data_IF_601721503559
#
_entry.id   IF_601721503559
#
_cell.length_a   1.000
_cell.length_b   1.000
_cell.length_c   1.000
_cell.angle_alpha   90.00
_cell.angle_beta   90.00
_cell.angle_gamma   90.00
#
_symmetry.space_group_name_H-M   'P 1'
#
loop_
_entity.id
_entity.type
_entity.pdbx_description
1 polymer ?
#
# COMPACT_ATOMS: atom_id res chain seq x y z
N UNK A 1 32.61 -59.65 -10.38
CA UNK A 1 32.16 -58.04 -10.30
C UNK A 1 31.62 -58.65 -11.13
N UNK A 2 29.61 -58.15 -10.18
CA UNK A 2 28.67 -58.48 -11.33
C UNK A 2 28.05 -56.91 -11.37
N UNK A 3 28.07 -56.57 -12.67
CA UNK A 3 27.25 -55.06 -12.49
C UNK A 3 25.92 -55.85 -12.61
N UNK A 4 25.35 -54.70 -11.92
CA UNK A 4 23.45 -54.39 -12.03
C UNK A 4 23.30 -52.96 -12.69
N UNK A 5 22.97 -53.31 -14.14
CA UNK A 5 22.10 -51.67 -14.94
C UNK A 5 20.50 -51.61 -14.24
N UNK A 6 20.64 -50.27 -13.70
CA UNK A 6 19.25 -49.83 -12.89
C UNK A 6 18.83 -49.33 -14.25
N UNK A 7 17.68 -50.17 -14.38
CA UNK A 7 16.10 -49.58 -15.23
C UNK A 7 15.85 -48.11 -14.59
N UNK A 8 15.89 -47.09 -15.51
CA UNK A 8 15.05 -45.79 -14.96
C UNK A 8 13.31 -46.25 -15.32
N UNK A 9 12.75 -46.49 -14.15
CA UNK A 9 11.31 -46.63 -14.87
C UNK A 9 11.05 -44.83 -14.16
N UNK A 10 10.35 -44.17 -15.15
CA UNK A 10 9.52 -43.26 -15.26
C UNK A 10 8.46 -42.84 -14.30
N UNK A 11 8.30 -42.85 -13.52
CA UNK A 11 7.16 -42.77 -12.91
C UNK A 11 5.83 -41.51 -13.09
N UNK A 12 5.40 -41.66 -14.03
CA UNK A 12 4.00 -40.72 -14.39
C UNK A 12 3.45 -39.99 -12.87
N UNK A 13 4.02 -39.17 -12.33
CA UNK A 13 3.14 -38.71 -10.93
C UNK A 13 1.39 -38.03 -11.33
N UNK A 14 0.37 -38.57 -11.64
CA UNK A 14 -0.55 -38.30 -11.47
C UNK A 14 -0.91 -36.94 -10.65
N UNK A 15 -0.52 -35.96 -10.68
CA UNK A 15 -1.07 -35.19 -9.59
C UNK A 15 -1.92 -34.82 -9.37
N UNK A 16 -2.99 -35.20 -8.42
CA UNK A 16 -4.40 -34.73 -7.70
C UNK A 16 -4.17 -33.39 -8.05
N UNK A 17 -4.85 -32.91 -9.12
CA UNK A 17 -6.08 -30.98 -9.13
C UNK A 17 -5.86 -30.65 -7.76
N UNK A 18 -5.66 -30.25 -6.88
CA UNK A 18 -5.48 -29.49 -5.35
C UNK A 18 -6.27 -28.75 -5.87
N UNK A 19 -7.40 -28.49 -5.49
CA UNK A 19 -8.04 -27.48 -4.98
C UNK A 19 -7.71 -26.29 -4.91
N UNK A 20 -7.72 -25.31 -5.51
CA UNK A 20 -7.00 -23.78 -5.40
C UNK A 20 -7.58 -23.08 -4.51
N UNK A 21 -6.95 -23.49 -3.01
CA UNK A 21 -6.63 -22.79 -1.87
C UNK A 21 -5.77 -21.49 -2.55
N UNK A 22 -6.54 -20.31 -2.14
CA UNK A 22 -5.95 -18.84 -2.20
C UNK A 22 -4.92 -18.76 -1.10
N UNK A 23 -3.89 -19.47 -1.53
CA UNK A 23 -3.14 -19.15 0.02
C UNK A 23 -2.71 -17.82 0.54
N UNK A 24 -3.09 -17.67 2.22
CA UNK A 24 -3.14 -16.64 2.62
C UNK A 24 -1.87 -15.95 3.32
N UNK A 25 -0.66 -15.62 2.83
CA UNK A 25 0.41 -15.40 3.78
C UNK A 25 0.02 -14.36 5.22
N UNK A 26 0.35 -14.47 5.94
CA UNK A 26 0.58 -13.39 7.12
C UNK A 26 1.87 -13.68 8.12
N UNK A 27 2.01 -12.54 8.11
CA UNK A 27 3.30 -12.12 8.89
C UNK A 27 3.07 -11.44 10.32
N UNK A 28 3.51 -11.66 12.09
CA UNK A 28 3.20 -11.07 12.93
C UNK A 28 4.03 -10.37 13.12
N UNK A 29 5.32 -10.30 12.55
CA UNK A 29 6.09 -8.65 13.02
C UNK A 29 7.00 -8.67 12.08
N UNK A 30 7.70 -7.28 11.72
CA UNK A 30 9.24 -7.73 11.13
C UNK A 30 10.15 -6.15 11.24
N UNK A 31 10.90 -5.49 11.06
CA UNK A 31 12.07 -4.78 10.68
C UNK A 31 12.38 -4.40 9.30
N UNK A 32 12.24 -5.36 8.40
CA UNK A 32 12.80 -5.43 6.79
C UNK A 32 11.62 -5.87 6.40
N UNK A 33 11.62 -5.06 4.90
CA UNK A 33 10.69 -4.81 3.91
C UNK A 33 10.33 -6.46 3.82
N UNK A 34 8.82 -6.07 3.89
CA UNK A 34 8.00 -7.68 3.54
C UNK A 34 7.47 -7.61 2.20
N UNK A 35 8.61 -8.29 1.25
CA UNK A 35 8.40 -8.26 -0.26
C UNK A 35 7.12 -9.83 -0.37
N UNK A 36 5.97 -9.50 -0.75
CA UNK A 36 5.36 -10.54 -0.85
C UNK A 36 5.39 -11.96 -1.37
N UNK A 37 6.11 -11.49 -2.91
CA UNK A 37 6.64 -12.31 -3.63
C UNK A 37 7.58 -13.35 -3.45
N UNK A 38 8.38 -12.88 -2.98
CA UNK A 38 9.17 -13.27 -1.87
C UNK A 38 9.01 -14.64 -0.62
N UNK A 39 7.87 -14.37 0.21
CA UNK A 39 7.39 -14.75 1.20
C UNK A 39 6.54 -16.48 0.58
N UNK A 40 6.00 -16.20 -0.48
CA UNK A 40 5.67 -17.39 -1.61
C UNK A 40 5.25 -16.78 -2.95
N UNK A 41 5.92 -17.56 -3.48
CA UNK A 41 5.62 -17.43 -5.08
C UNK A 41 4.38 -17.51 -5.91
N UNK A 42 3.44 -18.90 -5.29
CA UNK A 42 2.38 -18.55 -5.79
C UNK A 42 1.03 -17.79 -5.24
N UNK A 43 1.05 -16.98 -3.92
CA UNK A 43 0.68 -16.41 -3.28
C UNK A 43 0.02 -14.97 -4.11
N UNK A 44 -1.32 -14.88 -3.85
CA UNK A 44 -2.08 -13.38 -4.45
C UNK A 44 -2.69 -12.64 -3.52
N UNK A 45 -2.79 -13.64 -1.96
CA UNK A 45 -3.79 -13.09 -0.89
C UNK A 45 -2.36 -13.24 0.24
N UNK A 46 -2.49 -11.94 0.82
CA UNK A 46 -1.94 -11.35 2.05
C UNK A 46 -2.71 -10.80 3.08
N UNK A 47 -2.88 -11.57 4.42
CA UNK A 47 -3.48 -10.91 5.57
C UNK A 47 -2.86 -10.25 6.51
N UNK A 48 -2.41 -9.28 6.99
CA UNK A 48 -1.77 -8.89 8.33
C UNK A 48 -3.02 -8.37 9.34
N UNK A 49 -2.62 -9.85 10.37
CA UNK A 49 -3.68 -9.60 11.24
C UNK A 49 -3.27 -8.61 12.74
N UNK A 50 -4.80 -8.21 13.09
CA UNK A 50 -4.55 -7.76 14.30
C UNK A 50 -3.07 -7.76 14.84
N UNK A 51 -2.39 -6.85 15.63
CA UNK A 51 -1.36 -7.19 16.34
C UNK A 51 -0.39 -7.12 15.83
N UNK A 52 -0.43 -7.05 14.25
CA UNK A 52 0.78 -6.95 13.58
C UNK A 52 1.62 -5.98 13.41
N UNK A 53 2.76 -6.04 13.48
CA UNK A 53 3.35 -4.67 13.67
C UNK A 53 4.98 -4.89 12.70
N UNK A 54 4.37 -4.08 10.94
CA UNK A 54 6.06 -4.25 10.46
C UNK A 54 6.20 -2.62 10.58
N UNK A 55 7.64 -2.27 11.16
CA UNK A 55 8.20 -1.13 11.18
C UNK A 55 9.51 -1.01 10.20
N UNK A 56 9.06 -0.82 9.20
CA UNK A 56 10.60 -0.68 8.14
C UNK A 56 11.50 0.51 8.39
N UNK A 57 13.10 0.86 8.91
CA UNK A 57 13.18 2.14 9.05
C UNK A 57 13.98 2.52 7.75
N UNK A 58 14.33 1.64 6.57
CA UNK A 58 14.76 2.22 4.87
C UNK A 58 14.13 2.45 3.65
N UNK A 59 13.20 1.79 3.82
CA UNK A 59 12.54 0.85 3.11
C UNK A 59 10.92 0.79 3.20
N UNK A 60 10.35 0.54 1.73
CA UNK A 60 8.69 0.10 2.58
C UNK A 60 8.32 -0.48 3.49
N UNK A 61 7.52 -0.21 4.12
CA UNK A 61 6.70 -1.23 5.15
C UNK A 61 6.39 -2.47 4.66
N UNK A 62 5.61 -2.87 3.54
CA UNK A 62 5.10 -4.15 2.79
C UNK A 62 5.69 -3.61 1.19
N UNK A 63 6.03 -4.41 0.32
CA UNK A 63 6.16 -4.60 -0.77
C UNK A 63 5.67 -5.51 -1.75
N UNK A 64 4.41 -5.23 -2.51
CA UNK A 64 3.90 -6.13 -3.55
C UNK A 64 4.20 -5.68 -4.93
N UNK A 65 4.83 -6.62 -5.77
CA UNK A 65 5.40 -6.27 -6.63
C UNK A 65 4.46 -6.64 -7.72
N UNK A 66 4.00 -5.73 -9.51
CA UNK A 66 3.84 -5.79 -10.48
C UNK A 66 3.42 -7.40 -10.90
N UNK A 67 4.13 -8.41 -10.25
CA UNK A 67 4.47 -10.07 -10.86
C UNK A 67 2.87 -10.28 -10.85
N UNK A 68 1.53 -10.12 -10.24
CA UNK A 68 0.35 -10.67 -9.99
C UNK A 68 -0.79 -9.33 -9.50
N UNK A 69 -1.82 -9.61 -9.55
CA UNK A 69 -2.71 -8.80 -8.51
C UNK A 69 -2.82 -9.41 -7.39
N UNK A 70 -2.75 -8.30 -6.46
CA UNK A 70 -2.51 -8.68 -5.31
C UNK A 70 -3.81 -8.34 -4.33
N UNK A 71 -4.37 -9.02 -3.15
CA UNK A 71 -5.33 -8.83 -2.32
C UNK A 71 -4.62 -8.93 -1.40
N UNK A 72 -4.74 -7.56 -0.29
CA UNK A 72 -4.07 -7.14 0.78
C UNK A 72 -5.34 -6.72 1.89
N UNK A 73 -5.22 -7.11 2.92
CA UNK A 73 -6.13 -6.80 3.51
C UNK A 73 -5.12 -6.51 5.16
N UNK A 74 -4.99 -5.26 6.02
CA UNK A 74 -4.37 -5.08 6.71
C UNK A 74 -5.33 -4.41 8.04
N UNK A 75 -5.14 -5.33 9.27
CA UNK A 75 -5.64 -5.35 10.10
C UNK A 75 -4.39 -4.91 11.40
N UNK A 76 -3.28 -4.32 10.67
CA UNK A 76 -2.28 -4.35 11.92
C UNK A 76 -1.45 -2.90 11.73
N UNK A 77 -0.47 -2.65 12.14
CA UNK A 77 0.58 -1.27 11.79
C UNK A 77 1.25 -1.84 10.87
N UNK A 78 1.26 -0.84 9.77
CA UNK A 78 2.57 -0.69 8.54
C UNK A 78 3.13 0.40 8.51
N UNK A 79 4.64 0.33 9.27
CA UNK A 79 5.23 1.75 8.82
C UNK A 79 6.24 1.39 7.50
N UNK A 80 6.70 2.25 6.86
CA UNK A 80 8.09 2.29 6.43
C UNK A 80 8.51 3.50 5.87
N UNK A 81 9.75 3.73 5.37
CA UNK A 81 10.28 4.89 5.48
C UNK A 81 10.05 5.83 3.64
N UNK A 82 10.06 4.74 3.14
CA UNK A 82 9.43 5.26 1.53
C UNK A 82 8.32 5.33 1.15
N UNK A 83 7.51 3.74 1.29
CA UNK A 83 6.26 4.22 1.36
C UNK A 83 5.52 2.90 2.55
N UNK A 84 4.46 3.05 3.04
CA UNK A 84 3.54 2.12 4.11
C UNK A 84 3.98 0.81 3.32
N UNK A 85 3.02 0.94 2.02
CA UNK A 85 2.89 0.14 1.31
C UNK A 85 3.27 0.67 -0.34
N UNK A 86 4.15 -0.46 -0.60
CA UNK A 86 3.85 -0.54 -1.99
C UNK A 86 3.33 -1.53 -2.70
N UNK A 87 2.58 -0.79 -3.60
CA UNK A 87 1.17 -1.80 -4.22
C UNK A 87 1.06 -1.71 -5.86
N UNK A 88 1.95 -2.59 -6.29
CA UNK A 88 2.29 -2.89 -7.66
C UNK A 88 0.81 -4.09 -7.83
N UNK A 89 0.26 -3.73 -9.64
CA UNK A 89 -0.10 -4.65 -10.19
C UNK A 89 0.30 -5.16 -11.30
N UNK A 90 -0.57 -7.19 -11.83
CA UNK A 90 -0.16 -7.19 -13.04
C UNK A 90 -1.23 -6.30 -14.01
N UNK A 91 -1.93 -6.08 -13.74
CA UNK A 91 -3.00 -5.50 -14.93
C UNK A 91 -2.86 -4.20 -13.92
N UNK A 92 -3.92 -2.86 -14.90
CA UNK A 92 -3.68 -1.90 -13.76
C UNK A 92 -5.19 -1.31 -13.39
N UNK A 93 -4.99 -1.31 -12.31
CA UNK A 93 -6.46 -1.64 -11.18
C UNK A 93 -6.44 -3.04 -10.71
N UNK A 94 -5.78 -3.69 -11.13
CA UNK A 94 -5.91 -5.20 -10.38
C UNK A 94 -5.83 -5.42 -9.52
N UNK A 95 -5.31 -5.15 -8.32
CA UNK A 95 -4.91 -4.76 -7.19
C UNK A 95 -6.08 -4.47 -6.08
N UNK A 96 -6.50 -4.94 -5.02
CA UNK A 96 -7.15 -4.63 -4.23
C UNK A 96 -6.62 -4.73 -2.62
N UNK A 97 -7.04 -3.13 -2.06
CA UNK A 97 -6.49 -2.98 -0.48
C UNK A 97 -7.03 -3.06 0.59
N UNK A 98 -7.85 -3.58 1.44
CA UNK A 98 -8.70 -3.07 2.60
C UNK A 98 -7.95 -2.80 4.02
N UNK A 99 -8.18 -1.86 3.93
CA UNK A 99 -7.70 -1.18 5.36
C UNK A 99 -8.29 -1.13 6.81
N UNK A 100 -8.16 -2.09 7.67
CA UNK A 100 -8.71 -1.84 9.31
C UNK A 100 -7.58 -1.52 10.28
N UNK A 101 -6.57 -1.07 9.87
CA UNK A 101 -5.41 -0.74 10.71
C UNK A 101 -5.13 0.54 10.56
N UNK A 102 -3.56 0.32 10.91
CA UNK A 102 -2.84 2.00 10.37
C UNK A 102 -1.60 1.96 9.23
N UNK A 103 -1.44 2.57 8.49
CA UNK A 103 -0.46 2.85 7.49
C UNK A 103 0.21 3.71 7.41
N UNK A 104 1.07 3.93 7.79
CA UNK A 104 1.81 5.14 7.36
C UNK A 104 3.07 5.09 6.99
N UNK A 105 4.20 6.50 6.34
CA UNK A 105 5.22 6.98 6.47
C UNK A 105 5.66 7.19 7.00
N UNK A 106 7.23 7.21 7.81
CA UNK A 106 8.33 8.07 8.59
C UNK A 106 8.27 9.07 7.89
N UNK A 107 8.92 8.82 6.18
CA UNK A 107 9.27 10.01 5.52
C UNK A 107 8.07 11.30 5.52
N UNK A 108 8.85 12.40 5.98
CA UNK A 108 8.30 13.63 5.99
C UNK A 108 8.32 14.40 5.12
N UNK A 109 9.36 14.51 3.80
CA UNK A 109 9.82 15.76 2.88
C UNK A 109 10.81 14.41 1.97
N UNK A 110 10.87 14.36 0.79
CA UNK A 110 11.15 14.04 -0.18
C UNK A 110 11.22 13.95 -2.02
N UNK A 111 12.08 13.39 -2.54
CA UNK A 111 11.56 13.31 -3.64
C UNK A 111 11.69 11.92 -4.10
N UNK A 112 10.23 11.38 -4.46
CA UNK A 112 9.97 10.07 -4.49
C UNK A 112 8.23 10.11 -4.23
N UNK A 113 7.43 9.05 -4.48
CA UNK A 113 6.23 8.55 -3.80
C UNK A 113 6.60 7.84 -2.61
N UNK A 114 6.18 9.22 -1.52
CA UNK A 114 6.18 9.09 -0.07
C UNK A 114 4.10 8.77 -0.02
N UNK A 115 4.08 7.61 -0.17
CA UNK A 115 2.52 7.18 0.32
C UNK A 115 2.35 6.99 1.38
N UNK A 116 1.78 7.20 2.24
CA UNK A 116 0.99 5.96 3.03
C UNK A 116 0.70 4.78 2.40
N UNK A 117 0.28 4.87 1.29
CA UNK A 117 0.32 3.78 0.37
C UNK A 117 0.38 3.98 -0.97
N UNK A 118 1.20 3.68 -1.97
CA UNK A 118 1.31 3.69 -3.08
C UNK A 118 1.29 2.76 -4.08
N UNK A 119 0.16 3.12 -5.19
CA UNK A 119 -0.18 1.90 -6.11
C UNK A 119 0.08 2.75 -7.57
N UNK A 120 1.39 2.34 -7.71
CA UNK A 120 1.77 2.93 -8.92
C UNK A 120 0.59 2.36 -10.34
N UNK A 121 0.21 0.89 -10.12
CA UNK A 121 -0.80 0.18 -11.18
C UNK A 121 -2.12 0.98 -11.02
N UNK A 122 -2.43 1.89 -10.23
CA UNK A 122 -3.97 1.85 -9.73
C UNK A 122 -4.19 0.64 -8.53
N UNK A 123 -5.11 1.10 -8.07
CA UNK A 123 -5.68 0.16 -7.56
C UNK A 123 -7.39 0.19 -6.85
N UNK A 124 -7.72 -0.92 -6.19
CA UNK A 124 -9.10 -0.56 -5.62
C UNK A 124 -8.81 -0.65 -3.64
N UNK A 125 -8.95 0.57 -3.45
CA UNK A 125 -8.47 0.84 -1.90
C UNK A 125 -9.91 1.15 -1.19
N UNK A 126 -10.14 -0.07 0.10
CA UNK A 126 -10.99 0.45 0.65
C UNK A 126 -10.56 0.89 2.43
N UNK A 127 -10.48 1.94 2.89
CA UNK A 127 -10.22 2.98 4.05
C UNK A 127 -11.40 2.76 4.86
N UNK A 128 -11.45 1.80 5.96
CA UNK A 128 -12.71 1.34 6.45
C UNK A 128 -12.16 2.15 7.85
N UNK A 129 -13.44 2.37 8.69
CA UNK A 129 -13.78 3.10 9.67
C UNK A 129 -12.47 2.62 10.70
N UNK A 130 -12.53 3.61 11.21
CA UNK A 130 -10.98 3.54 12.32
C UNK A 130 -9.79 3.42 12.14
N UNK A 131 -10.10 2.58 10.84
CA UNK A 131 -8.75 2.91 9.89
C UNK A 131 -7.34 3.98 9.34
N UNK A 132 -6.33 3.84 9.79
CA UNK A 132 -5.90 5.34 9.09
C UNK A 132 -5.01 4.90 8.09
N UNK A 133 -4.81 5.37 6.88
CA UNK A 133 -3.20 6.04 5.97
C UNK A 133 -2.76 7.57 6.06
N UNK A 134 -1.88 7.42 6.77
CA UNK A 134 -1.05 8.81 6.77
C UNK A 134 0.41 9.02 6.33
N UNK A 135 0.77 10.17 5.88
CA UNK A 135 2.00 10.23 5.06
C UNK A 135 2.39 11.77 4.92
N UNK A 136 3.53 12.41 5.49
CA UNK A 136 4.15 13.85 4.98
C UNK A 136 3.63 13.96 3.93
N UNK A 137 3.57 13.52 2.77
CA UNK A 137 3.11 14.26 1.60
C UNK A 137 2.05 13.62 0.86
N UNK A 138 1.29 12.37 0.87
CA UNK A 138 0.34 11.91 0.50
C UNK A 138 -0.38 10.72 0.83
N UNK A 139 -1.32 10.60 1.58
CA UNK A 139 -1.77 9.20 2.14
C UNK A 139 -2.22 8.01 1.42
N UNK A 140 -2.31 8.39 0.19
CA UNK A 140 -2.84 7.70 -1.03
C UNK A 140 -1.78 7.95 -2.49
N UNK A 141 -1.25 7.57 -3.41
CA UNK A 141 -0.85 8.09 -4.67
C UNK A 141 -1.56 7.00 -5.72
N UNK A 142 -1.80 7.01 -6.69
CA UNK A 142 -2.40 6.14 -7.65
C UNK A 142 -1.60 6.97 -8.98
N UNK A 143 -0.67 6.07 -9.53
CA UNK A 143 -0.10 6.14 -10.71
C UNK A 143 -1.14 5.83 -11.80
N UNK A 144 -1.98 5.35 -11.84
CA UNK A 144 -2.97 4.66 -13.25
C UNK A 144 -4.45 5.05 -12.70
N UNK A 145 -5.65 4.35 -13.45
CA UNK A 145 -7.17 4.54 -12.51
C UNK A 145 -7.22 3.69 -11.93
N UNK A 146 -8.00 4.16 -10.68
CA UNK A 146 -8.11 3.75 -9.25
C UNK A 146 -9.72 3.99 -8.80
N UNK A 147 -9.79 3.14 -7.80
CA UNK A 147 -10.67 3.62 -6.34
C UNK A 147 -10.18 3.75 -5.26
N UNK A 148 -11.04 4.72 -4.57
CA UNK A 148 -10.68 4.82 -3.09
C UNK A 148 -11.99 5.10 -2.77
N UNK A 149 -12.63 4.10 -1.75
CA UNK A 149 -13.85 4.38 -0.46
C UNK A 149 -13.12 4.51 0.56
N UNK A 150 -13.38 5.81 1.28
CA UNK A 150 -12.87 6.15 2.38
C UNK A 150 -13.97 6.37 4.05
N UNK A 151 -13.86 5.46 4.48
CA UNK A 151 -14.82 5.34 6.12
C UNK A 151 -14.35 6.02 7.30
N UNK A 152 -12.55 6.04 6.78
CA UNK A 152 -11.48 6.18 8.22
C UNK A 152 -10.45 7.57 7.67
N UNK A 153 -9.51 7.56 8.48
CA UNK A 153 -8.51 8.91 8.38
C UNK A 153 -7.72 8.30 7.06
N UNK A 154 -7.65 9.91 6.26
CA UNK A 154 -6.88 10.07 5.18
C UNK A 154 -5.92 11.08 5.60
N UNK A 155 -4.94 11.06 6.06
CA UNK A 155 -3.25 12.19 6.44
C UNK A 155 -2.52 12.66 5.64
N UNK A 156 -2.25 13.35 4.50
CA UNK A 156 -1.48 13.61 3.64
C UNK A 156 -1.21 14.73 4.04
N UNK A 157 0.42 15.47 3.69
CA UNK A 157 0.96 16.50 4.44
C UNK A 157 1.76 17.60 2.94
N UNK A 158 1.16 18.09 1.74
CA UNK A 158 1.48 18.82 1.14
C UNK A 158 0.68 19.82 1.93
N UNK A 159 1.30 20.49 2.80
CA UNK A 159 1.20 21.88 2.92
C UNK A 159 1.73 22.87 1.98
N UNK A 160 0.91 23.16 1.02
CA UNK A 160 1.07 24.36 -0.08
C UNK A 160 0.52 25.67 1.02
N UNK A 161 1.04 25.69 1.75
CA UNK A 161 0.67 27.45 2.68
C UNK A 161 0.03 28.31 1.43
N UNK A 162 -1.32 27.73 1.24
CA UNK A 162 -2.19 28.96 0.79
C UNK A 162 -2.39 30.21 1.80
N UNK A 163 -1.48 31.18 1.34
CA UNK A 163 -1.49 32.68 1.64
C UNK A 163 -3.02 32.69 1.58
N UNK A 164 -3.93 32.93 2.19
CA UNK A 164 -5.39 33.56 2.34
C UNK A 164 -4.57 35.00 2.15
N UNK A 165 -4.46 35.66 1.33
CA UNK A 165 -4.09 37.07 1.30
C UNK A 165 -5.15 37.72 1.35
N UNK A 166 -5.95 37.49 2.53
CA UNK A 166 -7.47 38.31 2.84
C UNK A 166 -7.26 39.38 2.42
N UNK A 167 -8.12 39.65 1.05
CA UNK A 167 -7.82 41.36 0.13
C UNK A 167 -8.65 42.18 1.22
N UNK A 168 -7.80 43.46 1.22
CA UNK A 168 -8.21 44.28 1.88
C UNK A 168 -9.17 45.19 0.99
N UNK A 169 -10.37 45.16 1.78
CA UNK A 169 -11.50 45.74 1.02
C UNK A 169 -11.12 47.35 0.92
N UNK A 170 -11.07 47.97 -0.06
CA UNK A 170 -11.11 48.97 -0.46
C UNK A 170 -11.99 50.16 0.47
N UNK A 171 -11.78 50.25 1.67
CA UNK A 171 -12.61 51.42 1.95
C UNK A 171 -13.19 52.34 0.44
N UNK A 172 -14.35 52.79 0.59
CA UNK A 172 -15.03 53.61 -0.44
C UNK A 172 -14.58 54.80 0.10
N UNK A 173 -13.98 55.98 -1.09
CA UNK A 173 -14.13 57.27 -0.61
C UNK A 173 -15.33 58.19 -0.54
N UNK A 174 -14.96 58.60 1.13
CA UNK A 174 -15.92 59.69 2.00
C UNK A 174 -16.29 61.13 0.49
N UNK A 175 -16.86 61.21 0.00
CA UNK A 175 -16.65 63.46 -0.65
C UNK A 175 -17.74 63.73 0.38
N UNK A 176 -17.05 64.21 1.07
CA UNK A 176 -17.09 65.83 0.98
C UNK A 176 -18.53 66.76 1.58
N UNK A 177 -18.95 66.92 2.87
CA UNK A 177 -19.48 68.23 2.97
C UNK A 177 -18.90 69.49 2.61
N UNK A 178 -20.00 70.24 1.75
CA UNK A 178 -19.31 72.21 1.59
C UNK A 178 -20.75 72.31 2.39
N UNK A 179 -20.27 73.69 2.99
CA UNK A 179 -21.18 74.58 3.53
C UNK A 179 -22.22 75.02 2.51
#
# INVERSE_FOLDING_TARGET
MKTFKAKLAAATLVAPYSLLHAQVVTVPSSTSTVRLQTLDPAATNFEAPAGTVIAVATDDGLNANNTRNWNLVNRGTITGTNDGISLGALTPGGSRFENYGTVSTSATTGVGPFGGLYANSGATVINHAGATISSGDRAIHMGAPGTVTNNGLLQGGRTRSSSCRAGRSRRAPRARFLA
#
